data_IF_589343014965
#
_entry.id   IF_589343014965
#
_cell.length_a   1.000
_cell.length_b   1.000
_cell.length_c   1.000
_cell.angle_alpha   90.00
_cell.angle_beta   90.00
_cell.angle_gamma   90.00
#
_symmetry.space_group_name_H-M   'P 1'
#
loop_
_entity.id
_entity.type
_entity.pdbx_description
1 polymer ?
#
# COMPACT_ATOMS: atom_id res chain seq x y z
N UNK A 1 -14.59 -13.89 38.71
CA UNK A 1 -13.71 -12.79 37.96
C UNK A 1 -13.84 -13.40 36.29
N UNK A 2 -14.62 -12.69 35.75
CA UNK A 2 -14.58 -13.10 34.40
C UNK A 2 -13.15 -12.96 33.86
N UNK A 3 -12.45 -14.00 33.10
CA UNK A 3 -11.56 -14.06 31.88
C UNK A 3 -11.44 -13.04 31.51
N UNK A 4 -10.70 -12.21 30.69
CA UNK A 4 -10.03 -11.73 29.30
C UNK A 4 -10.51 -12.21 27.91
N UNK A 5 -10.76 -11.33 26.94
CA UNK A 5 -10.50 -12.71 25.82
C UNK A 5 -9.01 -12.41 25.22
N UNK A 6 -8.30 -13.44 25.42
CA UNK A 6 -7.16 -13.72 24.90
C UNK A 6 -6.43 -13.03 23.50
N UNK A 7 -7.47 -12.02 22.82
CA UNK A 7 -6.73 -11.51 21.60
C UNK A 7 -7.03 -9.84 21.73
N UNK A 8 -6.61 -8.69 21.39
CA UNK A 8 -6.55 -7.32 21.31
C UNK A 8 -6.66 -7.50 19.51
N UNK A 9 -7.78 -6.55 18.99
CA UNK A 9 -7.86 -6.14 17.82
C UNK A 9 -7.16 -4.27 17.80
N UNK A 10 -6.38 -4.47 17.31
CA UNK A 10 -5.93 -3.02 16.90
C UNK A 10 -6.79 -1.78 15.88
N UNK A 11 -6.87 -1.10 16.61
CA UNK A 11 -7.67 0.16 15.72
C UNK A 11 -6.51 1.06 15.59
N UNK A 12 -5.49 1.03 14.87
CA UNK A 12 -4.34 1.53 14.64
C UNK A 12 -3.70 1.07 13.55
N UNK A 13 -4.05 1.29 12.64
CA UNK A 13 -3.44 0.44 11.41
C UNK A 13 -2.12 1.27 10.82
N UNK A 14 -1.12 0.50 10.21
CA UNK A 14 0.09 0.91 8.64
C UNK A 14 -0.50 0.62 7.76
N UNK A 15 -0.78 1.60 6.72
CA UNK A 15 -1.62 1.39 5.92
C UNK A 15 -0.28 1.66 4.64
N UNK A 16 0.24 0.77 3.83
CA UNK A 16 1.47 0.80 2.68
C UNK A 16 0.31 0.97 1.47
N UNK A 17 1.21 1.66 0.68
CA UNK A 17 0.36 2.17 -1.17
C UNK A 17 1.64 2.60 -1.99
N UNK A 18 1.66 2.87 -2.53
CA UNK A 18 2.48 2.89 -4.16
C UNK A 18 1.95 4.05 -5.24
N UNK A 19 2.89 5.17 -5.44
CA UNK A 19 2.58 5.97 -6.43
C UNK A 19 2.30 5.40 -7.86
N UNK A 20 0.81 5.34 -8.17
CA UNK A 20 0.55 5.23 -9.55
C UNK A 20 -0.69 5.67 -9.91
N UNK A 21 -0.57 6.67 -11.02
CA UNK A 21 -1.74 7.53 -11.60
C UNK A 21 -2.44 6.62 -12.50
N UNK A 22 -3.38 6.83 -12.45
CA UNK A 22 -4.54 7.77 -11.41
C UNK A 22 -5.03 7.43 -10.34
N UNK A 23 -4.70 6.46 -9.80
CA UNK A 23 -5.56 5.99 -8.38
C UNK A 23 -4.21 6.55 -7.13
N UNK A 24 -3.20 6.83 -7.05
CA UNK A 24 -2.43 7.48 -6.35
C UNK A 24 -1.27 8.65 -6.44
N UNK A 25 -1.68 9.99 -6.78
CA UNK A 25 -0.87 10.68 -6.97
C UNK A 25 0.10 11.19 -5.73
N UNK A 26 1.59 11.65 -6.35
CA UNK A 26 2.17 11.33 -5.15
C UNK A 26 2.84 12.98 -5.01
N UNK A 27 3.19 14.12 -4.03
CA UNK A 27 3.27 15.19 -4.23
C UNK A 27 4.77 15.43 -2.53
N UNK A 28 5.63 15.57 -3.43
CA UNK A 28 6.89 15.89 -2.54
C UNK A 28 6.82 17.23 -1.46
N UNK A 29 7.12 17.01 -0.57
CA UNK A 29 7.21 17.89 0.33
C UNK A 29 8.23 18.08 1.80
N UNK A 30 8.50 19.41 2.40
CA UNK A 30 9.80 19.71 3.10
C UNK A 30 9.13 19.05 4.88
N UNK A 31 7.53 19.69 4.70
CA UNK A 31 6.66 18.99 6.45
C UNK A 31 5.43 18.53 5.88
N UNK A 32 5.17 17.68 6.63
CA UNK A 32 3.70 17.13 6.46
C UNK A 32 3.02 18.14 6.84
N UNK A 33 2.88 18.82 7.43
CA UNK A 33 2.04 19.97 7.77
C UNK A 33 1.52 20.67 6.40
N UNK A 34 2.12 20.70 5.08
CA UNK A 34 2.41 21.23 4.11
C UNK A 34 0.88 20.61 2.99
N UNK A 35 0.68 19.36 3.63
CA UNK A 35 -0.34 18.48 2.92
C UNK A 35 -1.59 19.22 2.82
N UNK A 36 -2.63 19.38 1.52
CA UNK A 36 -3.20 19.88 1.26
C UNK A 36 -5.32 19.15 2.48
N UNK A 37 -5.96 19.85 2.71
CA UNK A 37 -7.26 19.16 3.17
C UNK A 37 -7.53 17.90 2.70
N UNK A 38 -7.32 17.77 0.99
CA UNK A 38 -7.65 16.69 0.44
C UNK A 38 -6.16 15.73 0.53
N UNK A 39 -5.58 16.13 1.01
CA UNK A 39 -4.02 14.82 0.48
C UNK A 39 -3.74 14.11 2.33
N UNK A 40 -3.15 13.09 2.37
CA UNK A 40 -2.69 12.44 3.49
C UNK A 40 -1.29 12.18 3.28
N UNK A 41 -0.56 12.28 4.53
CA UNK A 41 1.16 12.55 4.53
C UNK A 41 1.22 11.16 4.20
N UNK A 42 2.60 10.98 3.35
CA UNK A 42 2.84 9.27 3.51
C UNK A 42 4.15 9.14 2.77
N UNK A 43 5.20 9.25 3.71
CA UNK A 43 6.35 9.17 3.76
C UNK A 43 6.98 7.84 2.94
N UNK A 44 8.12 8.20 2.29
CA UNK A 44 8.77 6.63 2.56
C UNK A 44 10.41 6.92 2.32
N UNK A 45 11.13 5.89 2.97
CA UNK A 45 12.02 5.19 3.11
C UNK A 45 13.08 5.33 1.96
N UNK A 46 14.04 6.22 1.95
CA UNK A 46 14.82 6.33 1.02
C UNK A 46 16.08 5.04 1.45
N UNK A 47 16.23 4.08 0.28
CA UNK A 47 17.44 2.99 0.54
C UNK A 47 18.36 2.87 0.76
N UNK A 48 18.60 4.38 0.40
CA UNK A 48 20.46 4.74 -0.08
C UNK A 48 20.95 5.35 1.43
N UNK A 49 20.07 6.39 1.90
CA UNK A 49 20.05 6.93 3.23
C UNK A 49 19.84 6.65 4.25
N UNK A 50 18.72 5.69 4.57
CA UNK A 50 18.20 5.03 5.66
C UNK A 50 16.83 6.73 6.08
N UNK A 51 16.79 7.82 5.36
CA UNK A 51 15.93 8.48 5.23
C UNK A 51 14.70 8.60 5.35
N UNK A 52 13.99 9.49 5.85
CA UNK A 52 12.33 9.19 5.32
C UNK A 52 12.13 10.90 4.85
N UNK A 53 11.98 10.45 3.64
CA UNK A 53 11.44 11.20 2.89
C UNK A 53 9.86 11.51 2.79
N UNK A 54 9.40 12.83 3.00
CA UNK A 54 7.88 13.16 3.09
C UNK A 54 7.42 13.82 1.97
N UNK A 55 6.03 13.41 1.67
CA UNK A 55 5.54 13.35 0.86
C UNK A 55 3.58 13.36 1.00
N UNK A 56 3.30 13.72 0.36
CA UNK A 56 1.26 14.39 0.31
C UNK A 56 0.77 13.16 -0.47
N UNK A 57 0.29 12.26 -0.72
CA UNK A 57 -0.88 11.31 -1.31
C UNK A 57 -1.84 11.70 -1.12
N UNK A 58 -2.96 11.86 -2.92
CA UNK A 58 -4.39 11.99 -3.02
C UNK A 58 -4.16 10.85 -4.36
N UNK A 59 -5.64 10.89 -4.48
CA UNK A 59 -6.33 9.73 -5.42
C UNK A 59 -7.22 8.85 -4.79
N UNK A 60 -7.92 8.20 -6.16
CA UNK A 60 -9.20 7.01 -5.43
C UNK A 60 -8.84 6.55 -4.85
N UNK A 61 -7.53 5.74 -4.49
CA UNK A 61 -7.26 4.71 -3.45
C UNK A 61 -6.96 5.74 -2.10
N UNK A 62 -6.84 7.05 -1.86
CA UNK A 62 -6.97 7.74 -0.95
C UNK A 62 -7.80 8.09 -0.36
N UNK A 63 -9.08 8.65 -1.25
CA UNK A 63 -10.28 9.01 -0.93
C UNK A 63 -10.96 7.41 -0.22
N UNK A 64 -10.83 6.03 -0.56
CA UNK A 64 -11.81 4.88 -0.41
C UNK A 64 -11.05 4.54 0.88
N UNK A 65 -9.64 4.68 1.55
CA UNK A 65 -8.86 4.83 2.42
C UNK A 65 -9.50 5.19 3.38
N UNK A 66 -10.10 6.86 3.39
CA UNK A 66 -10.67 7.78 4.08
C UNK A 66 -12.06 7.61 5.03
N UNK A 67 -12.64 6.65 3.47
CA UNK A 67 -14.05 6.34 3.71
C UNK A 67 -14.27 5.00 4.54
N UNK A 68 -13.12 4.08 4.00
CA UNK A 68 -13.08 2.60 4.75
C UNK A 68 -12.97 3.03 6.45
N UNK A 69 -11.72 3.64 6.65
CA UNK A 69 -11.42 4.11 7.74
C UNK A 69 -12.61 4.63 9.04
N UNK A 70 -13.44 5.82 7.93
CA UNK A 70 -14.90 6.58 8.68
C UNK A 70 -15.95 6.11 8.88
N UNK A 71 -16.33 4.71 8.03
CA UNK A 71 -17.28 3.63 8.00
C UNK A 71 -17.05 2.12 9.12
N UNK A 72 -15.25 1.88 9.11
CA UNK A 72 -15.45 0.76 10.37
C UNK A 72 -14.64 1.55 11.46
N UNK A 73 -14.16 2.75 11.78
CA UNK A 73 -13.97 3.40 12.49
C UNK A 73 -12.05 2.58 13.21
N UNK A 74 -11.57 3.06 12.29
CA UNK A 74 -10.17 2.38 12.74
C UNK A 74 -9.40 4.13 12.22
N UNK A 75 -8.18 3.88 13.03
CA UNK A 75 -7.04 5.23 12.44
C UNK A 75 -6.05 4.66 11.92
N UNK A 76 -4.78 5.33 10.96
CA UNK A 76 -3.89 4.76 10.12
C UNK A 76 -3.03 5.90 10.10
N UNK A 77 -1.58 5.01 10.46
CA UNK A 77 -0.54 5.51 9.22
C UNK A 77 -0.55 5.27 7.96
N UNK A 78 -0.48 6.19 7.04
CA UNK A 78 0.08 6.35 5.34
C UNK A 78 1.47 5.74 5.19
N UNK A 79 2.15 5.17 4.24
CA UNK A 79 3.65 5.15 4.23
C UNK A 79 3.61 4.65 2.41
N UNK A 80 4.96 4.89 1.75
CA UNK A 80 4.72 3.93 0.68
C UNK A 80 5.82 3.01 0.80
N UNK A 81 5.46 1.90 -0.47
CA UNK A 81 6.49 1.08 -0.35
C UNK A 81 7.87 0.94 -0.83
N UNK A 82 8.85 0.80 0.01
CA UNK A 82 10.31 1.63 -0.09
C UNK A 82 10.96 1.18 -1.31
N UNK A 83 10.65 -0.20 -2.11
CA UNK A 83 10.85 -0.47 -3.42
C UNK A 83 9.98 -0.02 -4.72
N UNK A 84 9.00 0.65 -4.28
CA UNK A 84 7.88 1.13 -5.52
C UNK A 84 7.49 -0.05 -6.03
N UNK A 85 7.38 -0.80 -5.45
CA UNK A 85 6.73 -2.41 -6.03
C UNK A 85 5.65 -2.68 -5.79
N UNK A 86 4.69 -3.62 -6.44
CA UNK A 86 3.71 -4.52 -6.06
C UNK A 86 4.14 -5.53 -5.34
N UNK A 87 5.04 -5.87 -5.66
CA UNK A 87 5.57 -7.37 -5.01
C UNK A 87 5.90 -8.98 -5.69
N UNK A 88 6.96 -9.46 -5.85
CA UNK A 88 6.66 -10.37 -6.87
C UNK A 88 7.31 -12.00 -5.43
N UNK A 89 7.40 -13.00 -6.24
CA UNK A 89 8.31 -13.86 -5.42
C UNK A 89 9.72 -13.77 -6.34
N UNK A 90 10.76 -13.41 -5.46
CA UNK A 90 12.08 -13.50 -6.36
C UNK A 90 12.66 -14.76 -5.38
N UNK A 91 13.91 -15.21 -6.15
CA UNK A 91 14.59 -16.58 -5.52
C UNK A 91 15.89 -15.71 -5.43
N UNK A 92 16.84 -15.73 -4.32
CA UNK A 92 17.65 -15.16 -3.18
C UNK A 92 18.69 -15.92 -3.89
N UNK A 93 19.67 -15.58 -4.56
CA UNK A 93 21.13 -15.95 -5.14
C UNK A 93 21.20 -17.40 -5.69
N UNK A 94 19.77 -17.52 -6.68
CA UNK A 94 19.70 -19.09 -7.11
C UNK A 94 19.44 -19.87 -5.77
N UNK A 95 19.15 -19.65 -4.86
CA UNK A 95 18.79 -20.61 -3.63
C UNK A 95 17.29 -20.80 -3.74
N UNK A 96 16.76 -21.81 -2.91
CA UNK A 96 15.44 -22.67 -2.85
C UNK A 96 14.71 -21.45 -2.12
N UNK A 97 15.52 -20.56 -1.31
CA UNK A 97 14.50 -19.64 -0.61
C UNK A 97 13.67 -18.57 -1.36
N UNK A 98 12.26 -18.61 -0.89
CA UNK A 98 11.86 -17.68 -1.79
C UNK A 98 11.56 -16.46 -0.91
N UNK A 99 11.21 -15.47 -1.62
CA UNK A 99 11.11 -13.91 -0.33
C UNK A 99 9.91 -13.06 -1.55
N UNK A 100 9.25 -12.28 -0.91
CA UNK A 100 8.62 -11.76 -1.48
C UNK A 100 9.05 -10.11 -1.27
N UNK A 101 8.30 -9.31 -2.35
CA UNK A 101 8.97 -8.28 -2.83
C UNK A 101 7.81 -6.68 -2.69
N UNK A 102 7.97 -5.82 -2.06
CA UNK A 102 7.26 -4.74 -2.70
C UNK A 102 6.09 -4.71 -1.48
N UNK A 103 4.77 -4.42 -2.12
CA UNK A 103 3.55 -4.50 -1.00
C UNK A 103 3.59 -5.62 -0.40
N UNK A 104 3.36 -6.59 -0.96
CA UNK A 104 3.21 -8.16 -0.31
C UNK A 104 4.45 -8.12 0.40
N UNK A 105 5.57 -8.06 0.28
CA UNK A 105 6.30 -8.32 1.44
C UNK A 105 5.88 -7.69 2.78
N UNK A 106 5.91 -6.31 2.18
CA UNK A 106 5.45 -5.67 3.70
C UNK A 106 4.38 -6.25 4.49
N UNK A 107 2.94 -6.81 3.79
CA UNK A 107 1.94 -7.67 4.30
C UNK A 107 2.97 -9.14 5.03
N UNK A 108 3.53 -9.51 4.48
CA UNK A 108 4.00 -10.99 5.06
C UNK A 108 4.86 -10.50 5.77
N UNK A 109 5.68 -9.82 5.72
CA UNK A 109 6.43 -9.64 7.31
C UNK A 109 5.88 -8.84 8.33
N UNK A 110 5.03 -8.66 7.65
CA UNK A 110 4.27 -7.88 9.49
C UNK A 110 4.42 -6.23 9.53
N UNK A 111 5.04 -6.07 8.57
CA UNK A 111 5.91 -4.53 8.41
C UNK A 111 4.48 -3.66 8.11
N UNK A 112 3.40 -3.89 7.23
CA UNK A 112 1.96 -3.29 7.12
C UNK A 112 0.47 -4.38 7.57
N UNK A 113 0.04 -3.75 8.05
CA UNK A 113 -1.64 -4.36 8.30
C UNK A 113 -2.48 -4.38 7.43
N UNK A 114 -2.30 -3.13 5.99
CA UNK A 114 -2.74 -3.20 5.09
C UNK A 114 -2.32 -2.80 3.73
N UNK A 115 -2.50 -3.36 2.65
CA UNK A 115 -2.58 -2.56 1.62
C UNK A 115 -3.52 -1.93 0.77
N UNK A 116 -3.52 -0.57 0.42
CA UNK A 116 -4.08 0.12 -0.75
C UNK A 116 -3.76 0.93 -1.74
N UNK A 117 -3.73 -0.11 -2.85
CA UNK A 117 -3.44 0.31 -4.25
C UNK A 117 -4.09 -0.01 -5.27
N UNK A 118 -3.62 -0.38 -6.42
CA UNK A 118 -4.48 -0.82 -7.83
C UNK A 118 -3.93 -2.13 -7.96
N UNK A 119 -3.79 -3.29 -6.71
CA UNK A 119 -2.85 -4.57 -6.60
C UNK A 119 -4.29 -4.97 -7.49
N UNK A 120 -3.30 -6.05 -8.44
CA UNK A 120 -4.17 -7.36 -9.20
C UNK A 120 -3.83 -8.52 -8.69
N UNK A 121 -5.08 -8.89 -8.35
CA UNK A 121 -5.34 -10.51 -7.53
C UNK A 121 -5.30 -11.25 -8.44
N UNK A 122 -4.12 -12.06 -7.91
CA UNK A 122 -3.66 -12.87 -8.74
C UNK A 122 -3.93 -14.35 -7.64
N UNK A 123 -3.20 -15.74 -8.48
CA UNK A 123 -3.14 -16.68 -7.41
C UNK A 123 -1.98 -16.95 -6.66
N UNK A 124 -0.98 -16.46 -6.90
CA UNK A 124 0.31 -16.54 -6.31
C UNK A 124 0.48 -15.51 -4.87
N UNK A 125 -0.06 -14.44 -5.28
CA UNK A 125 -0.44 -13.25 -4.23
C UNK A 125 -1.17 -13.59 -2.96
N UNK A 126 -2.23 -14.49 -3.57
CA UNK A 126 -3.58 -15.52 -2.70
C UNK A 126 -3.35 -16.51 -2.37
N UNK A 127 -1.70 -16.66 -2.20
CA UNK A 127 -1.06 -17.72 -1.36
C UNK A 127 -0.90 -17.27 -0.32
N UNK A 128 -0.62 -16.08 -0.26
CA UNK A 128 0.09 -15.53 1.38
C UNK A 128 0.05 -14.76 1.81
N UNK A 129 -1.27 -13.88 1.04
CA UNK A 129 -2.42 -12.95 1.46
C UNK A 129 -3.56 -12.84 1.18
N UNK A 130 -4.62 -12.14 1.99
CA UNK A 130 -5.75 -12.34 1.85
C UNK A 130 -6.53 -10.63 1.20
N UNK A 131 -7.34 -11.01 -0.16
CA UNK A 131 -7.77 -10.20 -0.91
C UNK A 131 -9.26 -9.67 -0.43
N UNK A 132 -9.92 -8.31 -0.22
CA UNK A 132 -10.97 -8.45 -0.40
C UNK A 132 -11.83 -8.54 -1.97
N UNK A 133 -13.25 -8.23 -1.98
CA UNK A 133 -14.16 -8.16 -2.86
C UNK A 133 -13.19 -7.05 -3.94
N UNK A 134 -13.34 -7.33 -5.56
CA UNK A 134 -12.69 -6.44 -6.07
C UNK A 134 -13.45 -5.26 -5.93
N UNK A 135 -12.80 -4.21 -6.04
CA UNK A 135 -13.43 -2.71 -6.14
C UNK A 135 -13.53 -1.94 -7.54
N UNK A 136 -12.66 -2.79 -8.39
CA UNK A 136 -12.89 -2.19 -9.86
C UNK A 136 -12.46 -3.38 -10.46
N UNK A 137 -13.05 -3.27 -11.51
CA UNK A 137 -12.75 -4.42 -12.66
C UNK A 137 -11.88 -3.63 -14.04
N UNK A 138 -11.16 -4.47 -14.18
CA UNK A 138 -10.53 -3.70 -15.59
C UNK A 138 -9.68 -5.11 -16.25
N UNK A 139 -9.13 -4.55 -17.76
CA UNK A 139 -9.11 -4.95 -18.04
C UNK A 139 -7.71 -5.02 -19.06
N UNK A 140 -6.56 -5.79 -19.54
CA UNK A 140 -5.78 -4.81 -20.31
C UNK A 140 -5.96 -4.66 -21.73
N UNK A 141 -5.24 -3.55 -22.61
CA UNK A 141 -5.60 -3.02 -23.31
C UNK A 141 -4.00 -2.39 -24.26
N UNK A 142 -4.32 -2.63 -25.27
CA UNK A 142 -3.13 -2.12 -26.15
C UNK A 142 -2.98 -0.08 -26.36
N UNK A 143 -2.10 0.57 -26.11
CA UNK A 143 -2.20 1.85 -26.12
C UNK A 143 -1.34 1.66 -27.62
N UNK A 144 -1.50 2.65 -28.81
CA UNK A 144 -1.07 2.76 -29.84
C UNK A 144 -1.22 4.37 -30.32
N UNK A 145 -0.09 5.09 -30.67
CA UNK A 145 -0.04 6.30 -30.85
C UNK A 145 -0.87 6.22 -32.50
N UNK A 146 -1.93 7.36 -32.40
CA UNK A 146 -2.47 7.60 -33.69
C UNK A 146 -1.78 8.12 -34.77
N UNK A 147 -2.19 7.60 -35.72
CA UNK A 147 -1.61 7.80 -36.94
C UNK A 147 -2.54 8.81 -37.28
N UNK A 148 -1.80 9.94 -37.87
CA UNK A 148 -2.64 10.91 -38.45
C UNK A 148 -3.69 10.34 -40.00
#
# INVERSE_FOLDING_TARGET
TKKPRGYIVTTHLKVVTVPENPFTWVREVDDPLLCLDDEIPCPRRNKTSGDLDMYCCRGYCMDLLNALASELNFTYNLYQVEDGLYGSFDYVNGSEKKIWTGMVGELVYERADMVVAPLTINPESSQAIEFSKPFKYQGITILEKKHP
#
